data_IF_009742524633
#
_entry.id   IF_009742524633
#
_cell.length_a   1.000
_cell.length_b   1.000
_cell.length_c   1.000
_cell.angle_alpha   90.00
_cell.angle_beta   90.00
_cell.angle_gamma   90.00
#
_symmetry.space_group_name_H-M   'P 1'
#
loop_
_entity.id
_entity.type
_entity.pdbx_description
1 polymer ?
#
# COMPACT_ATOMS: atom_id res chain seq x y z
N UNK A 1 2.51 -14.29 1.22
CA UNK A 1 3.46 -13.53 -0.28
C UNK A 1 3.29 -12.05 -0.17
N UNK A 2 4.61 -10.99 -0.34
CA UNK A 2 4.36 -10.17 -0.46
C UNK A 2 3.77 -9.36 -1.94
N UNK A 3 3.13 -8.28 -2.08
CA UNK A 3 3.60 -7.47 -3.21
C UNK A 3 4.75 -6.54 -3.21
N UNK A 4 5.35 -6.71 -4.09
CA UNK A 4 6.57 -6.14 -4.41
C UNK A 4 5.90 -4.73 -5.56
N UNK A 5 6.52 -3.94 -5.61
CA UNK A 5 7.10 -2.61 -6.41
C UNK A 5 8.45 -3.12 -6.39
N UNK A 6 9.14 -3.81 -7.54
CA UNK A 6 10.39 -3.79 -7.80
C UNK A 6 11.01 -2.63 -8.07
N UNK A 7 11.36 -1.59 -7.12
CA UNK A 7 12.17 -0.56 -6.75
C UNK A 7 13.37 -0.69 -6.87
N UNK A 8 14.15 -1.99 -6.87
CA UNK A 8 15.50 -2.34 -6.59
C UNK A 8 16.23 -2.67 -7.55
N UNK A 9 15.58 -2.92 -9.17
CA UNK A 9 16.24 -2.97 -10.37
C UNK A 9 15.68 -1.98 -10.92
N UNK A 10 15.26 -1.25 -10.99
CA UNK A 10 14.42 -0.14 -11.79
C UNK A 10 13.29 -0.66 -12.43
N UNK A 11 12.55 -1.76 -12.46
CA UNK A 11 11.25 -1.74 -12.89
C UNK A 11 10.09 -1.95 -12.05
N UNK A 12 9.00 -1.22 -12.38
CA UNK A 12 7.85 -1.11 -11.91
C UNK A 12 6.91 -1.89 -12.05
N UNK A 13 7.08 -2.81 -11.95
CA UNK A 13 6.03 -4.16 -12.22
C UNK A 13 5.23 -4.35 -10.71
N UNK A 14 3.69 -3.99 -10.81
CA UNK A 14 3.38 -4.33 -9.75
C UNK A 14 2.08 -5.36 -10.21
N UNK A 15 2.31 -6.86 -9.50
CA UNK A 15 1.47 -7.72 -9.43
C UNK A 15 1.93 -8.73 -8.47
N UNK A 16 1.48 -9.86 -8.19
CA UNK A 16 1.39 -10.47 -7.22
C UNK A 16 2.96 -11.04 -7.93
N UNK A 17 3.80 -11.69 -6.65
CA UNK A 17 5.11 -12.08 -6.77
C UNK A 17 5.53 -13.25 -5.71
N UNK A 18 6.54 -14.25 -6.09
CA UNK A 18 7.22 -15.03 -5.28
C UNK A 18 8.14 -14.42 -4.44
N UNK A 19 8.45 -13.89 -3.54
CA UNK A 19 10.07 -13.58 -3.13
C UNK A 19 9.95 -14.33 -1.53
N UNK A 20 11.47 -14.63 -1.44
CA UNK A 20 12.05 -15.03 -0.43
C UNK A 20 12.22 -14.44 0.56
N UNK A 21 12.06 -15.39 1.93
CA UNK A 21 11.74 -14.01 3.54
C UNK A 21 13.28 -13.09 2.95
N UNK A 22 14.48 -13.87 2.95
CA UNK A 22 15.63 -12.88 2.97
C UNK A 22 14.99 -11.39 1.91
N UNK A 23 15.11 -11.61 0.65
CA UNK A 23 14.39 -10.82 -0.19
C UNK A 23 13.56 -10.04 0.30
N UNK A 24 12.32 -9.97 0.96
CA UNK A 24 11.52 -9.40 1.76
C UNK A 24 11.51 -8.80 2.73
N UNK A 25 12.69 -9.34 3.69
CA UNK A 25 13.30 -8.37 4.99
C UNK A 25 14.59 -7.31 4.09
N UNK A 26 14.97 -7.29 3.06
CA UNK A 26 15.76 -6.33 2.57
C UNK A 26 14.88 -4.91 2.10
N UNK A 27 13.69 -5.38 2.23
CA UNK A 27 12.75 -4.02 1.67
C UNK A 27 12.62 -3.51 3.03
N UNK A 28 12.73 -1.96 3.17
CA UNK A 28 12.30 -1.39 4.63
C UNK A 28 10.95 -1.53 5.06
N UNK A 29 10.67 -2.78 5.82
CA UNK A 29 9.72 -2.63 6.64
C UNK A 29 9.04 -1.77 7.92
N UNK A 30 8.36 -1.55 8.20
CA UNK A 30 7.37 -0.35 9.84
C UNK A 30 7.86 -1.96 10.71
N UNK A 31 6.58 -2.92 10.22
CA UNK A 31 6.10 -3.80 11.47
C UNK A 31 5.74 -5.10 10.29
N UNK A 32 6.31 -5.59 10.76
CA UNK A 32 5.89 -7.02 10.26
C UNK A 32 4.90 -7.69 11.50
N UNK A 33 3.96 -8.47 11.28
CA UNK A 33 2.88 -9.19 11.74
C UNK A 33 2.97 -10.53 11.27
N UNK A 34 2.84 -11.80 11.81
CA UNK A 34 2.67 -13.27 11.35
C UNK A 34 1.51 -13.48 12.37
N UNK A 35 0.27 -13.43 11.29
CA UNK A 35 -1.01 -14.26 11.69
C UNK A 35 -1.02 -15.45 11.26
N UNK A 36 -1.60 -16.43 12.59
CA UNK A 36 -1.79 -17.76 11.51
C UNK A 36 -3.59 -17.89 11.99
N UNK A 37 -3.76 -18.83 11.36
CA UNK A 37 -5.51 -19.23 11.48
C UNK A 37 -5.67 -20.35 13.04
N UNK A 38 -6.63 -20.27 13.73
CA UNK A 38 -6.77 -20.51 15.21
C UNK A 38 -6.37 -22.28 14.97
N UNK A 39 -6.25 -22.91 15.86
CA UNK A 39 -5.46 -24.36 15.70
C UNK A 39 -7.19 -24.80 16.52
N UNK A 40 -7.95 -24.59 16.65
CA UNK A 40 -9.32 -25.11 16.77
C UNK A 40 -10.51 -24.43 15.95
N UNK A 41 -9.58 -24.12 14.44
CA UNK A 41 -10.98 -24.06 13.78
C UNK A 41 -10.68 -25.48 13.27
N UNK A 42 -12.57 -25.95 12.42
CA UNK A 42 -12.81 -27.05 12.18
C UNK A 42 -12.06 -27.24 10.89
N UNK A 43 -11.60 -27.05 9.96
CA UNK A 43 -11.25 -26.72 8.92
C UNK A 43 -9.60 -27.37 9.25
N UNK A 44 -8.56 -26.31 10.30
CA UNK A 44 -7.45 -26.55 10.69
C UNK A 44 -7.29 -27.71 11.50
N UNK A 45 -8.52 -28.39 12.16
CA UNK A 45 -8.78 -29.56 13.05
C UNK A 45 -8.58 -30.64 12.50
N UNK A 46 -9.33 -30.60 11.22
CA UNK A 46 -9.55 -31.80 9.59
C UNK A 46 -8.09 -31.94 9.23
N UNK A 47 -7.43 -30.53 8.95
CA UNK A 47 -5.81 -30.88 7.78
C UNK A 47 -5.24 -29.79 8.50
N UNK A 48 -4.32 -30.29 9.47
CA UNK A 48 -3.67 -29.12 10.01
C UNK A 48 -2.43 -28.60 8.88
N UNK A 49 -2.24 -29.10 7.40
CA UNK A 49 -1.33 -28.86 6.46
C UNK A 49 -2.49 -27.87 5.80
N UNK A 50 -3.50 -27.55 6.22
CA UNK A 50 -3.80 -26.48 5.26
C UNK A 50 -3.28 -24.94 5.18
N UNK A 51 -2.66 -24.08 5.99
CA UNK A 51 -2.01 -23.22 5.98
C UNK A 51 -1.01 -23.36 4.75
N UNK A 52 -0.34 -24.53 4.96
CA UNK A 52 0.66 -25.04 3.83
C UNK A 52 0.03 -25.07 2.49
N UNK A 53 -1.10 -26.02 2.41
CA UNK A 53 -1.62 -25.69 1.03
C UNK A 53 -1.97 -24.84 0.44
N UNK A 54 -2.52 -23.82 1.09
CA UNK A 54 -3.27 -21.96 0.93
C UNK A 54 -1.85 -21.57 0.45
N UNK A 55 -0.77 -21.89 0.76
CA UNK A 55 0.68 -20.77 0.75
C UNK A 55 1.03 -21.59 -0.92
N UNK A 56 0.55 -22.96 -0.80
CA UNK A 56 1.39 -24.20 -1.89
C UNK A 56 0.48 -23.19 -3.24
N UNK A 57 -1.08 -23.19 -2.91
CA UNK A 57 -1.94 -22.53 -3.94
C UNK A 57 -1.59 -21.04 -4.77
N UNK A 58 -1.29 -20.08 -3.62
CA UNK A 58 -0.88 -19.02 -4.09
C UNK A 58 0.11 -19.22 -4.79
N UNK A 59 1.18 -19.80 -4.01
CA UNK A 59 2.72 -19.96 -5.23
C UNK A 59 2.18 -20.51 -6.66
N UNK A 60 1.80 -21.48 -7.11
CA UNK A 60 1.44 -22.28 -8.04
C UNK A 60 0.76 -21.30 -9.16
N UNK A 61 -0.32 -20.30 -8.21
CA UNK A 61 -1.13 -19.56 -9.09
C UNK A 61 -0.38 -18.39 -9.54
N UNK A 62 0.52 -17.82 -9.02
CA UNK A 62 2.20 -17.10 -9.46
C UNK A 62 2.86 -17.63 -10.13
N UNK A 63 3.21 -18.73 -10.38
CA UNK A 63 4.72 -19.92 -11.23
C UNK A 63 3.81 -19.77 -12.79
N UNK A 64 2.31 -20.40 -12.34
CA UNK A 64 1.64 -20.58 -13.79
C UNK A 64 1.47 -19.95 -14.98
N UNK A 65 0.86 -18.42 -14.39
CA UNK A 65 0.58 -17.51 -14.85
C UNK A 65 0.99 -16.18 -14.18
N UNK A 66 0.75 -14.54 -14.99
CA UNK A 66 0.61 -13.63 -14.35
C UNK A 66 -0.68 -12.68 -13.91
N UNK A 67 -0.57 -12.72 -12.96
CA UNK A 67 -1.77 -12.13 -11.93
C UNK A 67 -1.46 -9.98 -11.98
N UNK A 68 -1.88 -9.82 -12.68
CA UNK A 68 -2.05 -8.07 -12.85
C UNK A 68 -2.60 -7.53 -11.34
N UNK A 69 -2.14 -6.76 -11.11
CA UNK A 69 -2.21 -6.42 -9.76
C UNK A 69 -3.92 -5.49 -9.63
N UNK A 70 -5.08 -5.19 -8.94
CA UNK A 70 -5.78 -4.39 -8.90
C UNK A 70 -6.36 -3.35 -8.32
N UNK A 71 -6.03 -2.62 -9.23
CA UNK A 71 -5.85 -1.36 -8.93
C UNK A 71 -7.71 -0.41 -8.47
N UNK A 72 -8.20 -1.65 -8.84
CA UNK A 72 -10.10 -1.09 -8.51
C UNK A 72 -10.64 -1.16 -7.59
N UNK A 73 -9.70 -2.19 -6.87
CA UNK A 73 -9.94 -2.75 -5.47
C UNK A 73 -11.21 -3.66 -5.41
N UNK A 74 -11.73 -4.48 -6.27
CA UNK A 74 -12.87 -5.10 -6.12
C UNK A 74 -12.28 -7.06 -6.07
N UNK A 75 -12.66 -6.85 -4.57
CA UNK A 75 -12.33 -8.28 -4.25
C UNK A 75 -12.74 -9.10 -4.31
N UNK A 76 -14.07 -9.24 -5.22
CA UNK A 76 -14.84 -9.80 -5.69
C UNK A 76 -14.55 -11.06 -7.45
N UNK A 77 -13.39 -10.25 -7.95
CA UNK A 77 -12.68 -10.46 -9.28
C UNK A 77 -11.44 -10.62 -8.72
N UNK A 78 -11.18 -12.39 -8.64
CA UNK A 78 -10.16 -12.80 -8.59
C UNK A 78 -8.76 -12.75 -9.74
N UNK A 79 -9.81 -12.19 -11.07
CA UNK A 79 -8.73 -12.11 -12.05
C UNK A 79 -7.69 -11.34 -12.08
N UNK A 80 -7.73 -10.34 -11.00
CA UNK A 80 -6.54 -9.60 -10.49
C UNK A 80 -6.75 -9.35 -9.20
N UNK A 81 -5.44 -9.04 -8.83
CA UNK A 81 -5.66 -9.14 -7.09
C UNK A 81 -4.93 -7.87 -6.72
N UNK A 82 -5.44 -7.66 -5.12
CA UNK A 82 -4.77 -6.73 -4.26
C UNK A 82 -4.01 -7.77 -3.27
N UNK A 83 -3.35 -6.31 -2.52
CA UNK A 83 -2.34 -7.32 -1.38
C UNK A 83 -3.25 -8.39 -0.39
N UNK A 84 -4.06 -8.12 0.28
CA UNK A 84 -5.27 -8.63 1.17
C UNK A 84 -5.93 -9.83 0.22
N UNK A 85 -6.12 -9.60 -0.86
CA UNK A 85 -6.87 -10.40 -1.57
C UNK A 85 -6.20 -11.43 -2.38
N UNK A 86 -4.21 -11.94 -2.41
CA UNK A 86 -4.11 -12.84 -2.12
C UNK A 86 -3.87 -13.98 -1.13
N UNK A 87 -3.88 -13.23 0.18
CA UNK A 87 -4.20 -13.84 0.97
C UNK A 87 -5.85 -14.59 1.58
N UNK A 88 -6.65 -13.99 1.02
CA UNK A 88 -8.08 -14.26 1.38
C UNK A 88 -9.02 -15.36 0.10
N UNK A 89 -8.17 -14.67 -0.90
CA UNK A 89 -8.19 -15.66 -2.10
C UNK A 89 -7.83 -17.40 -1.82
N UNK A 90 -6.84 -17.31 -1.80
CA UNK A 90 -5.91 -18.58 -0.78
C UNK A 90 -7.06 -19.24 0.04
N UNK A 91 -6.98 -18.90 1.10
CA UNK A 91 -8.13 -19.35 2.10
C UNK A 91 -9.04 -19.64 1.85
N UNK A 92 -9.86 -18.98 0.98
CA UNK A 92 -11.28 -18.97 0.61
C UNK A 92 -11.33 -20.74 -0.29
N UNK A 93 -10.30 -20.75 -0.91
CA UNK A 93 -10.10 -22.19 -1.77
C UNK A 93 -10.65 -23.45 -0.94
N UNK A 94 -10.23 -23.29 0.40
CA UNK A 94 -10.01 -24.07 0.91
C UNK A 94 -10.94 -24.29 2.65
N UNK A 95 -12.09 -23.57 1.94
CA UNK A 95 -12.98 -23.15 3.06
C UNK A 95 -13.20 -21.96 4.21
N UNK A 96 -11.57 -21.53 4.39
CA UNK A 96 -12.00 -20.71 5.31
C UNK A 96 -11.87 -19.27 5.00
N UNK A 97 -12.81 -18.35 4.94
CA UNK A 97 -12.88 -16.87 4.81
C UNK A 97 -12.75 -16.04 5.70
N UNK A 98 -11.39 -15.99 5.68
CA UNK A 98 -10.64 -14.38 6.28
C UNK A 98 -11.43 -12.84 5.49
N UNK A 99 -10.83 -11.89 6.52
CA UNK A 99 -11.89 -10.73 6.87
C UNK A 99 -13.25 -10.70 6.81
N UNK A 100 -13.92 -11.21 8.23
CA UNK A 100 -15.04 -11.07 8.83
C UNK A 100 -15.70 -10.09 8.71
N UNK A 101 -14.55 -9.01 9.05
CA UNK A 101 -15.36 -7.93 9.00
C UNK A 101 -14.62 -6.96 7.43
N UNK A 102 -15.45 -6.32 7.22
CA UNK A 102 -14.69 -5.43 5.36
C UNK A 102 -15.16 -3.92 5.93
N UNK A 103 -13.80 -3.09 5.47
CA UNK A 103 -14.00 -1.79 5.71
C UNK A 103 -14.99 -0.78 4.68
N UNK A 104 -15.53 0.41 5.26
CA UNK A 104 -15.43 1.08 3.91
C UNK A 104 -15.55 2.69 3.84
N UNK A 105 -14.54 2.60 2.99
CA UNK A 105 -14.09 4.13 3.00
C UNK A 105 -15.29 5.35 2.40
N UNK A 106 -15.57 5.66 3.49
CA UNK A 106 -16.53 6.80 3.07
C UNK A 106 -16.44 7.97 3.13
N UNK A 107 -14.83 8.86 3.43
CA UNK A 107 -14.70 10.22 3.40
C UNK A 107 -14.56 10.98 2.36
N UNK A 108 -15.56 11.40 1.60
CA UNK A 108 -15.51 12.17 0.49
C UNK A 108 -13.56 12.81 -0.38
N UNK A 109 -12.81 13.37 0.41
CA UNK A 109 -11.75 13.54 -0.01
C UNK A 109 -10.67 12.61 -0.13
N UNK A 110 -10.94 11.30 1.02
CA UNK A 110 -10.37 10.08 0.61
C UNK A 110 -10.47 9.28 -1.00
N UNK A 111 -12.09 9.06 -1.10
CA UNK A 111 -12.71 8.15 -1.68
C UNK A 111 -11.96 9.36 -3.49
N UNK A 112 -12.13 10.74 -3.53
CA UNK A 112 -11.56 11.24 -4.32
C UNK A 112 -10.58 10.84 -5.07
N UNK A 113 -9.23 11.14 -3.95
CA UNK A 113 -7.77 10.89 -4.13
C UNK A 113 -7.70 9.41 -4.51
N UNK A 114 -8.13 8.61 -3.77
CA UNK A 114 -8.40 6.70 -4.02
C UNK A 114 -8.65 6.78 -5.82
N UNK A 115 -9.79 7.38 -5.77
CA UNK A 115 -10.13 7.21 -7.31
C UNK A 115 -9.45 7.92 -8.37
N UNK A 116 -8.52 8.74 -8.23
CA UNK A 116 -8.10 9.69 -8.89
C UNK A 116 -6.11 8.66 -9.23
N UNK A 117 -6.27 7.92 -8.28
CA UNK A 117 -5.21 6.77 -8.77
C UNK A 117 -5.42 5.36 -9.22
N UNK A 118 -7.02 5.36 -9.48
CA UNK A 118 -7.48 4.21 -10.03
C UNK A 118 -9.11 3.21 -9.20
N UNK A 119 -8.89 3.56 -7.72
CA UNK A 119 -9.82 3.05 -7.03
C UNK A 119 -11.45 3.26 -7.38
N UNK A 120 -12.33 1.86 -7.47
CA UNK A 120 -13.61 1.75 -8.00
C UNK A 120 -14.34 1.63 -6.91
N UNK A 121 -13.90 0.72 -5.91
CA UNK A 121 -14.62 -0.23 -4.83
C UNK A 121 -13.89 0.50 -3.60
N UNK A 122 -15.06 0.77 -2.82
CA UNK A 122 -14.44 1.58 -1.84
C UNK A 122 -14.82 0.75 -0.06
N UNK A 123 -15.49 -0.57 -0.79
CA UNK A 123 -15.70 -1.72 0.49
C UNK A 123 -14.85 -2.74 -0.26
N UNK A 124 -14.06 -2.88 0.99
CA UNK A 124 -13.10 -3.62 0.56
C UNK A 124 -12.28 -4.43 1.90
N UNK A 125 -11.28 -4.92 1.77
CA UNK A 125 -10.50 -5.54 2.62
C UNK A 125 -9.33 -5.19 2.82
N UNK A 126 -9.34 -3.94 4.13
CA UNK A 126 -7.85 -3.15 4.56
C UNK A 126 -7.82 -4.46 5.39
N UNK A 127 -6.13 -4.33 5.07
CA UNK A 127 -4.73 -5.08 5.99
C UNK A 127 -5.17 -5.07 7.21
N UNK A 128 -5.61 -4.05 7.56
CA UNK A 128 -5.49 -3.86 9.48
C UNK A 128 -6.79 -4.54 9.74
N UNK A 129 -7.87 -4.71 8.69
CA UNK A 129 -9.16 -5.46 9.52
C UNK A 129 -9.02 -6.94 9.87
N UNK A 130 -7.70 -7.72 8.90
CA UNK A 130 -7.47 -8.93 9.53
C UNK A 130 -6.65 -8.87 11.06
N UNK A 131 -5.82 -7.51 11.31
CA UNK A 131 -5.67 -7.91 12.70
C UNK A 131 -6.91 -8.61 13.90
N UNK A 132 -7.87 -7.73 13.36
CA UNK A 132 -9.17 -8.24 14.25
C UNK A 132 -10.02 -9.59 13.91
N UNK A 133 -9.77 -10.28 12.75
CA UNK A 133 -10.27 -11.65 12.49
C UNK A 133 -9.92 -12.72 13.43
N UNK A 134 -11.48 -13.19 13.81
CA UNK A 134 -11.44 -13.71 15.36
C UNK A 134 -10.88 -15.38 14.65
N UNK A 135 -11.00 -16.21 13.61
CA UNK A 135 -10.31 -17.05 13.03
C UNK A 135 -8.33 -17.08 12.94
N UNK A 136 -8.11 -15.77 13.08
CA UNK A 136 -6.71 -15.65 13.36
C UNK A 136 -6.28 -15.53 14.40
N UNK A 137 -5.01 -15.47 14.86
CA UNK A 137 -3.68 -15.37 15.96
C UNK A 137 -2.78 -14.97 15.67
N UNK A 138 -2.00 -13.70 16.74
CA UNK A 138 -0.80 -13.15 16.27
C UNK A 138 0.21 -14.32 16.83
N UNK A 139 0.85 -14.60 16.24
CA UNK A 139 2.25 -15.46 16.60
C UNK A 139 3.49 -15.72 16.82
N UNK A 140 3.76 -13.61 16.00
CA UNK A 140 4.92 -13.35 16.06
C UNK A 140 4.63 -11.83 15.76
N UNK A 141 5.35 -10.84 15.88
CA UNK A 141 5.86 -9.64 16.14
C UNK A 141 6.92 -8.83 15.60
N UNK A 142 7.05 -8.39 14.84
CA UNK A 142 8.43 -7.54 14.79
C UNK A 142 8.45 -5.71 14.42
N UNK A 143 9.66 -4.87 14.72
CA UNK A 143 9.03 -3.41 14.54
C UNK A 143 10.93 -3.12 14.50
N UNK A 144 11.14 -2.13 13.69
CA UNK A 144 12.51 -1.22 14.01
C UNK A 144 11.84 0.24 14.18
N UNK A 145 12.47 0.87 15.89
CA UNK A 145 12.33 2.13 15.92
C UNK A 145 12.49 3.16 15.17
N UNK A 146 13.63 2.96 14.44
CA UNK A 146 14.53 4.17 13.28
C UNK A 146 13.72 4.18 12.81
N UNK A 147 12.91 2.73 12.18
CA UNK A 147 11.82 2.89 10.76
C UNK A 147 10.52 3.78 11.22
N UNK A 148 9.88 3.06 12.40
CA UNK A 148 8.86 3.57 12.98
C UNK A 148 8.43 5.75 12.63
N UNK A 149 9.74 5.65 13.23
CA UNK A 149 9.82 7.28 13.59
C UNK A 149 9.73 8.04 12.17
N UNK A 150 10.59 7.25 11.10
CA UNK A 150 9.82 7.53 9.87
C UNK A 150 8.65 6.91 9.57
N UNK A 151 7.59 5.94 9.93
CA UNK A 151 6.14 6.17 9.33
C UNK A 151 5.78 6.71 10.02
N UNK A 152 5.70 7.84 11.52
CA UNK A 152 4.76 8.64 11.86
C UNK A 152 5.12 9.52 11.54
N UNK A 153 6.50 10.02 10.59
CA UNK A 153 6.42 11.47 9.49
C UNK A 153 5.82 11.02 8.30
N UNK A 154 5.65 10.28 8.15
CA UNK A 154 4.63 9.62 6.53
C UNK A 154 3.44 9.48 6.72
N UNK A 155 3.10 8.82 8.25
CA UNK A 155 1.54 9.11 8.05
C UNK A 155 1.14 10.26 8.82
N UNK A 156 1.80 11.25 9.49
CA UNK A 156 1.30 12.90 9.77
C UNK A 156 1.09 13.30 8.39
N UNK A 157 2.38 13.45 7.87
CA UNK A 157 2.26 14.28 6.37
C UNK A 157 0.92 13.35 5.58
N UNK A 158 0.54 12.29 5.05
CA UNK A 158 -0.44 12.19 4.33
C UNK A 158 -1.53 12.65 5.06
N UNK A 159 -1.60 12.50 7.02
CA UNK A 159 -3.10 12.80 7.26
C UNK A 159 -3.49 14.50 7.14
N UNK A 160 -2.06 15.34 7.11
CA UNK A 160 -2.62 16.83 6.62
C UNK A 160 -2.87 16.71 5.24
N UNK A 161 -1.73 16.26 4.30
CA UNK A 161 -2.71 15.36 3.09
C UNK A 161 -4.16 15.47 2.87
N UNK A 162 -4.44 14.53 3.57
CA UNK A 162 -5.90 14.22 3.80
C UNK A 162 -6.98 15.19 4.41
N UNK A 163 -6.73 16.25 5.05
CA UNK A 163 -7.24 17.00 5.49
C UNK A 163 -7.25 17.74 4.65
N UNK A 164 -6.36 18.39 4.07
CA UNK A 164 -6.56 19.18 2.47
C UNK A 164 -7.62 18.21 1.49
N UNK A 165 -7.38 17.27 0.96
CA UNK A 165 -8.71 16.38 0.21
C UNK A 165 -9.83 16.76 0.73
N UNK A 166 -10.51 16.87 1.90
CA UNK A 166 -11.75 16.77 2.60
C UNK A 166 -12.19 18.48 2.54
N UNK A 167 -11.47 19.17 2.31
CA UNK A 167 -11.49 20.68 1.73
C UNK A 167 -11.24 20.90 0.29
N UNK A 168 -11.11 20.11 -0.23
CA UNK A 168 -11.41 20.26 -2.22
C UNK A 168 -9.69 20.14 -2.68
N UNK A 169 -8.86 20.02 -1.96
CA UNK A 169 -7.22 19.89 -2.22
C UNK A 169 -7.63 18.29 -3.28
N UNK A 170 -7.06 18.43 -4.77
CA UNK A 170 -6.88 17.68 -5.41
C UNK A 170 -5.56 17.48 -5.82
N UNK A 171 -5.27 16.13 -6.13
CA UNK A 171 -4.36 15.20 -6.95
C UNK A 171 -4.27 16.33 -8.27
N UNK A 172 -3.43 16.85 -8.80
CA UNK A 172 -3.14 17.55 -10.27
C UNK A 172 -1.88 16.80 -10.87
N UNK A 173 -2.21 17.17 -11.66
CA UNK A 173 -1.03 17.16 -13.17
C UNK A 173 -0.47 17.72 -13.81
N UNK A 174 0.55 17.65 -14.44
CA UNK A 174 0.68 18.56 -15.71
C UNK A 174 -0.03 18.66 -17.04
N UNK A 175 -0.94 18.94 -17.10
CA UNK A 175 -1.17 18.59 -18.64
C UNK A 175 -0.67 18.98 -19.95
N UNK A 176 0.44 19.28 -19.79
CA UNK A 176 1.51 19.06 -20.83
C UNK A 176 2.57 17.92 -20.60
N UNK A 177 2.57 17.16 -19.74
CA UNK A 177 3.07 15.97 -19.73
C UNK A 177 2.30 14.79 -19.64
N UNK A 178 1.44 15.54 -20.43
CA UNK A 178 0.22 14.08 -20.33
C UNK A 178 0.14 12.93 -21.43
N UNK A 179 1.04 14.18 -22.76
CA UNK A 179 0.95 13.47 -24.22
C UNK A 179 2.19 12.47 -23.99
N UNK A 180 3.30 13.15 -23.37
CA UNK A 180 4.49 12.06 -23.10
C UNK A 180 4.50 10.66 -21.59
N UNK A 181 3.75 11.35 -20.67
CA UNK A 181 2.99 10.09 -20.02
C UNK A 181 2.13 9.04 -20.91
N UNK A 182 1.42 9.39 -21.82
CA UNK A 182 0.32 8.30 -22.79
C UNK A 182 1.50 7.90 -23.83
N UNK A 183 3.22 8.26 -24.35
CA UNK A 183 3.74 7.36 -25.23
C UNK A 183 4.49 6.40 -24.07
N UNK A 184 4.84 6.57 -23.14
CA UNK A 184 5.45 6.18 -21.74
C UNK A 184 4.28 4.80 -21.40
N UNK A 185 3.28 4.99 -21.07
CA UNK A 185 2.43 3.95 -21.45
C UNK A 185 2.25 2.87 -22.13
N UNK A 186 1.77 3.50 -23.55
CA UNK A 186 2.26 2.81 -24.57
C UNK A 186 3.89 1.90 -24.82
N UNK A 187 4.52 2.60 -24.67
CA UNK A 187 5.85 1.79 -24.05
C UNK A 187 5.97 0.84 -22.80
N UNK A 188 5.42 0.66 -21.86
CA UNK A 188 4.91 0.05 -20.82
C UNK A 188 3.76 -0.97 -21.15
N UNK A 189 2.99 -1.15 -21.98
CA UNK A 189 2.34 -1.75 -22.77
C UNK A 189 3.16 -3.03 -23.72
N UNK A 190 4.00 -2.35 -24.60
CA UNK A 190 5.08 -3.05 -25.39
C UNK A 190 6.01 -4.03 -24.25
N UNK A 191 6.87 -3.63 -23.26
CA UNK A 191 7.33 -4.07 -22.67
C UNK A 191 6.71 -5.50 -21.71
N UNK A 192 5.20 -5.13 -21.10
CA UNK A 192 4.42 -6.02 -20.67
C UNK A 192 4.11 -7.21 -21.50
N UNK A 193 3.58 -7.29 -22.94
CA UNK A 193 3.67 -7.96 -23.39
C UNK A 193 4.92 -9.20 -23.99
N UNK A 194 6.13 -8.90 -23.87
CA UNK A 194 7.38 -9.43 -23.42
C UNK A 194 7.88 -9.65 -22.18
N UNK A 195 6.84 -9.79 -21.28
CA UNK A 195 7.40 -10.13 -19.55
C UNK A 195 7.97 -9.40 -19.44
N UNK A 196 8.41 -7.91 -19.99
CA UNK A 196 9.30 -7.22 -18.55
C UNK A 196 8.26 -5.79 -18.12
N UNK A 197 8.80 -5.15 -17.09
CA UNK A 197 8.27 -4.37 -16.51
C UNK A 197 8.28 -2.79 -17.22
N UNK A 198 7.19 -1.90 -17.52
CA UNK A 198 7.44 -0.87 -17.90
C UNK A 198 7.13 0.04 -16.91
N UNK A 199 7.66 1.82 -17.19
CA UNK A 199 7.46 2.45 -16.19
C UNK A 199 6.35 2.87 -15.60
N UNK A 200 5.34 3.23 -16.47
CA UNK A 200 3.98 2.84 -16.03
C UNK A 200 3.24 1.54 -15.69
N UNK A 201 2.75 0.83 -14.10
CA UNK A 201 2.09 -0.05 -14.11
C UNK A 201 1.04 -0.84 -14.95
N UNK A 202 1.03 -1.80 -15.03
CA UNK A 202 -0.49 -2.42 -16.15
C UNK A 202 -1.46 -1.80 -15.88
N UNK A 203 -1.88 -2.33 -14.29
CA UNK A 203 -3.64 -1.46 -14.33
C UNK A 203 -3.60 -0.16 -13.74
N UNK A 204 -2.10 0.79 -14.09
CA UNK A 204 -2.09 2.44 -13.80
C UNK A 204 -2.12 3.24 -15.23
N UNK A 205 -3.30 3.55 -14.99
CA UNK A 205 -3.48 5.09 -16.45
C UNK A 205 -2.17 6.02 -16.21
N UNK A 206 -2.18 6.92 -17.42
CA UNK A 206 -1.18 7.65 -17.96
C UNK A 206 -1.07 9.07 -17.21
N UNK A 207 -2.99 9.42 -16.36
CA UNK A 207 -3.51 10.32 -15.49
C UNK A 207 -2.80 10.30 -14.37
N UNK A 208 -3.50 8.81 -13.65
CA UNK A 208 -2.84 7.84 -12.57
C UNK A 208 -1.63 8.10 -12.10
N UNK A 209 -0.63 7.80 -13.00
CA UNK A 209 0.63 8.15 -12.83
C UNK A 209 1.32 9.07 -12.77
N UNK A 210 1.06 10.16 -13.37
CA UNK A 210 1.21 11.84 -13.08
C UNK A 210 1.06 12.02 -11.54
N UNK A 211 -0.68 11.77 -11.90
CA UNK A 211 -1.02 11.84 -10.22
C UNK A 211 -0.13 11.32 -8.49
N UNK A 212 0.12 10.28 -9.15
CA UNK A 212 1.35 9.49 -8.17
C UNK A 212 2.58 10.63 -8.14
N UNK A 213 2.77 11.02 -8.98
CA UNK A 213 4.26 11.76 -8.93
C UNK A 213 4.11 13.32 -8.27
N UNK A 214 2.60 13.83 -8.22
CA UNK A 214 2.30 15.01 -7.71
C UNK A 214 2.21 14.75 -6.45
N UNK A 215 1.83 13.61 -5.75
CA UNK A 215 1.37 13.30 -4.46
C UNK A 215 3.06 12.82 -3.82
N UNK A 216 3.69 12.12 -4.50
CA UNK A 216 5.13 12.00 -4.09
C UNK A 216 5.86 13.24 -3.82
N UNK A 217 5.66 13.98 -4.77
CA UNK A 217 6.25 15.63 -4.81
C UNK A 217 5.91 16.01 -3.33
N UNK A 218 4.44 16.39 -3.47
CA UNK A 218 3.94 16.99 -1.87
C UNK A 218 4.49 16.01 -0.73
N UNK A 219 4.20 14.99 -0.70
CA UNK A 219 4.90 14.29 1.04
C UNK A 219 6.17 14.19 1.10
N UNK A 220 6.92 14.11 -0.12
CA UNK A 220 8.16 14.25 0.02
C UNK A 220 8.67 16.00 0.90
N UNK A 221 8.20 16.61 0.21
CA UNK A 221 8.45 18.13 0.51
C UNK A 221 8.14 18.40 1.88
N UNK A 222 6.87 17.82 2.12
CA UNK A 222 6.30 18.27 4.03
C UNK A 222 6.99 16.91 4.72
N UNK A 223 6.98 15.73 4.20
CA UNK A 223 8.48 14.99 5.31
C UNK A 223 9.49 15.29 5.84
N UNK A 224 10.56 16.01 4.48
CA UNK A 224 11.59 16.67 4.69
C UNK A 224 11.42 17.55 5.41
N UNK A 225 10.28 18.33 5.45
CA UNK A 225 10.08 19.67 5.99
C UNK A 225 10.01 19.40 7.54
N UNK A 226 9.01 18.35 7.66
CA UNK A 226 8.50 17.86 8.94
C UNK A 226 9.75 17.25 10.17
N UNK A 227 10.38 16.57 9.30
CA UNK A 227 11.85 16.44 9.98
C UNK A 227 12.64 16.91 10.73
N UNK A 228 12.88 18.30 9.82
CA UNK A 228 13.97 19.92 10.56
C UNK A 228 12.63 19.76 11.64
N UNK A 229 11.77 19.87 11.52
CA UNK A 229 10.68 20.29 12.90
C UNK A 229 10.77 19.93 13.96
N UNK A 230 10.42 18.60 13.96
CA UNK A 230 10.82 17.68 14.84
C UNK A 230 11.89 17.30 15.96
N UNK A 231 13.19 17.41 14.39
CA UNK A 231 14.55 17.64 15.06
C UNK A 231 14.59 18.63 16.31
N UNK A 232 14.47 20.26 15.68
CA UNK A 232 13.97 20.98 16.48
C UNK A 232 12.97 20.98 17.63
N UNK A 233 12.02 20.47 17.87
CA UNK A 233 11.00 20.27 18.67
C UNK A 233 11.62 19.55 19.82
N UNK A 234 12.84 18.22 19.36
CA UNK A 234 13.40 17.46 20.33
C UNK A 234 14.77 18.51 20.92
N UNK A 235 15.22 19.41 20.15
CA UNK A 235 16.45 19.74 20.75
C UNK A 235 15.64 21.10 22.04
N UNK A 236 15.07 21.53 21.77
CA UNK A 236 14.19 22.32 22.64
C UNK A 236 13.06 21.91 23.87
N UNK A 237 13.26 20.88 23.95
CA UNK A 237 12.01 20.08 24.83
C UNK A 237 12.76 19.01 25.53
N UNK A 238 13.83 18.28 25.02
CA UNK A 238 14.48 17.56 25.34
C UNK A 238 13.82 16.07 25.08
N UNK A 239 13.01 15.83 24.16
CA UNK A 239 11.85 14.36 23.93
C UNK A 239 11.36 14.78 22.62
N UNK A 240 11.28 13.62 21.76
CA UNK A 240 10.65 13.84 20.42
C UNK A 240 9.11 13.78 20.41
N UNK A 241 8.65 14.59 19.97
CA UNK A 241 7.22 14.97 19.30
C UNK A 241 6.44 13.86 19.59
N UNK A 242 5.34 13.84 20.65
CA UNK A 242 4.49 12.56 20.45
C UNK A 242 3.31 13.29 19.12
N UNK A 243 2.80 11.82 18.79
CA UNK A 243 1.75 12.05 17.38
C UNK A 243 1.48 12.93 17.18
N UNK A 244 0.58 13.37 18.22
CA UNK A 244 -0.73 15.08 17.99
C UNK A 244 0.10 16.08 17.76
N UNK A 245 1.54 16.54 18.09
CA UNK A 245 2.29 17.15 17.71
C UNK A 245 2.73 17.10 16.29
N UNK A 246 3.48 16.04 16.20
CA UNK A 246 3.47 15.84 14.66
C UNK A 246 2.93 16.08 13.33
N UNK A 247 1.38 15.93 14.07
CA UNK A 247 0.58 16.05 13.27
C UNK A 247 0.84 17.87 13.21
N UNK A 248 0.70 18.49 14.16
CA UNK A 248 0.47 19.95 14.18
C UNK A 248 1.83 21.03 13.09
N UNK A 249 2.77 20.03 13.25
CA UNK A 249 3.94 20.53 13.06
C UNK A 249 4.15 20.12 11.64
N UNK A 250 3.36 19.02 11.22
CA UNK A 250 3.05 18.56 9.78
C UNK A 250 2.06 19.46 8.47
N UNK A 251 1.34 20.12 9.56
CA UNK A 251 0.55 21.36 8.76
C UNK A 251 0.84 22.55 8.72
N UNK A 252 2.35 22.79 9.50
CA UNK A 252 2.98 24.11 9.45
C UNK A 252 3.81 23.68 8.31
N UNK A 253 4.24 22.41 7.79
CA UNK A 253 5.48 21.92 6.98
C UNK A 253 4.45 22.21 6.00
N UNK A 254 3.52 21.88 5.78
CA UNK A 254 2.40 22.08 4.42
C UNK A 254 2.05 23.43 3.87
N UNK A 255 1.55 24.64 4.89
CA UNK A 255 1.91 25.77 4.63
C UNK A 255 3.07 26.24 3.85
N UNK A 256 4.04 25.91 4.51
CA UNK A 256 5.63 26.42 3.53
C UNK A 256 6.40 25.80 2.84
N UNK A 257 5.98 24.66 2.96
CA UNK A 257 5.61 23.76 1.44
C UNK A 257 5.01 24.08 0.33
N UNK A 258 3.85 24.50 0.48
CA UNK A 258 3.34 25.18 -0.67
C UNK A 258 3.36 27.16 -0.97
N UNK A 259 3.87 27.15 -0.19
CA UNK A 259 4.56 29.06 0.10
C UNK A 259 5.58 28.93 -0.84
N UNK A 260 6.66 27.55 -0.79
CA UNK A 260 7.68 27.65 -1.67
C UNK A 260 7.64 27.40 -3.13
N UNK A 261 6.24 27.27 -3.44
CA UNK A 261 5.99 27.18 -4.95
C UNK A 261 5.79 28.37 -6.38
#
# INVERSE_FOLDING_TARGET
>A
MPIRSDISSGKTRISSCDATVEEYLKDKKLRIMLLRPRADLPQIVNDPMLPHKAAEFAFHRVKEGHIPYDFAMDYKDHSKLFCSEVASAAYEQFGIRLWAGISHISSPGLRKWLSAFGVRHFETQEPSDLEYDPQLVVVAEWRDQATLKKDHYDNAATEVMLEGAEKGDELHYQRYLLPLARIVKGYSVLLNLVGKAGPIPEGMSATAALRTQDYDKRHKAITDRLSIMADKFKADHGYAPPYWELVKLARVAKEEAEKSK
#
